data_IF_937649313765
#
_entry.id   IF_937649313765
#
_cell.length_a   1.000
_cell.length_b   1.000
_cell.length_c   1.000
_cell.angle_alpha   90.00
_cell.angle_beta   90.00
_cell.angle_gamma   90.00
#
_symmetry.space_group_name_H-M   'P 1'
#
loop_
_entity.id
_entity.type
_entity.pdbx_description
1 polymer ?
#
# COMPACT_ATOMS: atom_id res chain seq x y z
N UNK A 1 -8.56 45.00 39.21
CA UNK A 1 -8.94 43.75 39.10
C UNK A 1 -8.84 42.83 40.63
N UNK A 2 -9.47 42.32 40.93
CA UNK A 2 -9.73 41.11 41.94
C UNK A 2 -8.78 39.85 41.73
N UNK A 3 -7.69 39.56 43.19
CA UNK A 3 -7.02 38.81 42.78
C UNK A 3 -7.02 37.57 42.19
N UNK A 4 -8.39 36.78 42.39
CA UNK A 4 -8.90 35.82 41.49
C UNK A 4 -9.32 36.17 39.99
N UNK A 5 -9.52 36.67 39.85
CA UNK A 5 -9.87 37.04 37.96
C UNK A 5 -7.86 37.19 37.89
N UNK A 6 -7.46 37.59 38.29
CA UNK A 6 -5.65 37.49 38.02
C UNK A 6 -5.31 35.72 37.57
N UNK A 7 -5.81 35.11 38.81
CA UNK A 7 -5.46 33.91 39.10
C UNK A 7 -6.03 33.56 37.77
N UNK A 8 -7.24 33.30 37.51
CA UNK A 8 -8.06 32.69 35.99
C UNK A 8 -7.23 33.31 35.34
N UNK A 9 -6.77 34.67 34.79
CA UNK A 9 -6.15 34.91 33.52
C UNK A 9 -4.77 34.22 33.46
N UNK A 10 -3.97 34.04 34.98
CA UNK A 10 -3.18 33.07 34.66
C UNK A 10 -2.99 32.08 34.36
N UNK A 11 -4.21 31.22 34.96
CA UNK A 11 -4.38 29.82 34.13
C UNK A 11 -4.69 29.57 32.82
N UNK A 12 -5.19 30.66 32.12
CA UNK A 12 -5.61 31.08 31.29
C UNK A 12 -4.26 31.10 30.36
N UNK A 13 -3.69 31.79 30.19
CA UNK A 13 -2.25 32.06 29.74
C UNK A 13 -1.54 31.16 29.68
N UNK A 14 -1.21 30.36 30.69
CA UNK A 14 -0.98 29.06 30.59
C UNK A 14 -1.17 27.56 30.32
N UNK A 15 -2.67 27.71 30.08
CA UNK A 15 -3.19 26.78 29.22
C UNK A 15 -3.02 26.65 27.69
N UNK A 16 -2.98 28.37 27.24
CA UNK A 16 -2.82 28.95 25.83
C UNK A 16 -1.21 28.50 25.84
N UNK A 17 -0.39 28.62 26.68
CA UNK A 17 1.29 28.20 26.46
C UNK A 17 1.11 26.31 26.08
N UNK A 18 0.45 25.84 26.23
CA UNK A 18 0.40 24.58 25.65
C UNK A 18 0.60 23.98 24.51
N UNK A 19 -0.53 24.49 23.76
CA UNK A 19 -0.56 24.51 22.93
C UNK A 19 0.63 24.57 21.92
N UNK A 20 1.33 25.49 21.80
CA UNK A 20 2.73 25.99 21.02
C UNK A 20 3.94 25.12 21.66
N UNK A 21 4.16 24.75 23.08
CA UNK A 21 5.09 23.95 23.59
C UNK A 21 4.83 22.55 22.90
N UNK A 22 3.45 22.14 22.85
CA UNK A 22 3.58 20.52 22.39
C UNK A 22 3.76 20.73 21.29
N UNK A 23 3.37 21.37 20.03
CA UNK A 23 3.83 21.75 18.69
C UNK A 23 5.17 21.38 18.52
N UNK A 24 6.12 22.36 19.47
CA UNK A 24 7.29 22.61 19.32
C UNK A 24 7.89 21.49 19.37
N UNK A 25 7.43 20.71 21.02
CA UNK A 25 7.95 19.27 20.84
C UNK A 25 7.81 18.25 20.15
N UNK A 26 6.24 18.40 19.27
CA UNK A 26 6.51 17.34 18.01
C UNK A 26 7.10 17.43 17.14
N UNK A 27 7.48 18.61 16.39
CA UNK A 27 8.48 19.05 15.69
C UNK A 27 10.22 18.57 15.59
N UNK A 28 10.09 18.79 17.01
CA UNK A 28 11.34 18.41 17.73
C UNK A 28 11.90 16.56 17.21
N UNK A 29 10.21 16.51 18.00
CA UNK A 29 10.85 15.04 18.23
C UNK A 29 10.37 14.17 16.36
N UNK A 30 9.69 15.00 15.28
CA UNK A 30 9.92 14.39 14.16
C UNK A 30 10.98 14.73 13.60
N UNK A 31 12.10 15.81 13.97
CA UNK A 31 13.35 15.85 12.99
C UNK A 31 14.48 15.20 13.91
N UNK A 32 14.12 14.53 15.14
CA UNK A 32 14.96 13.51 15.35
C UNK A 32 15.06 12.01 14.66
N UNK A 33 13.69 11.80 14.37
CA UNK A 33 13.03 10.61 14.22
C UNK A 33 13.90 10.74 12.46
N UNK A 34 13.80 11.79 11.77
CA UNK A 34 14.12 11.67 10.66
C UNK A 34 15.58 11.45 10.45
N UNK A 35 16.03 12.26 10.90
CA UNK A 35 17.32 12.17 11.07
C UNK A 35 18.15 10.76 11.62
N UNK A 36 17.21 9.93 12.14
CA UNK A 36 17.50 8.50 12.20
C UNK A 36 17.17 7.66 11.39
N UNK A 37 16.20 8.17 10.49
CA UNK A 37 15.34 7.20 9.63
C UNK A 37 16.62 7.38 8.42
N UNK A 38 16.82 8.51 8.25
CA UNK A 38 18.06 9.28 7.33
C UNK A 38 19.41 8.37 7.37
N UNK A 39 19.46 8.30 8.37
CA UNK A 39 20.90 7.21 8.60
C UNK A 39 20.93 6.35 8.44
N UNK A 40 19.75 5.34 8.99
CA UNK A 40 19.92 4.15 8.71
C UNK A 40 19.12 3.77 7.09
N UNK A 41 18.94 4.51 6.96
CA UNK A 41 18.94 4.90 5.02
C UNK A 41 20.38 4.71 4.68
N UNK A 42 21.09 5.68 4.74
CA UNK A 42 22.53 5.83 4.24
C UNK A 42 23.45 4.41 4.57
N UNK A 43 23.17 3.69 5.90
CA UNK A 43 23.64 2.79 6.15
C UNK A 43 23.37 1.58 5.46
N UNK A 44 22.09 1.17 5.35
CA UNK A 44 21.19 0.60 4.49
C UNK A 44 21.34 0.60 3.44
N UNK A 45 21.78 1.80 2.06
CA UNK A 45 22.29 2.26 0.94
C UNK A 45 23.78 1.84 0.89
N UNK A 46 24.60 2.04 1.96
CA UNK A 46 26.12 1.88 1.58
C UNK A 46 26.32 0.19 1.84
N UNK A 47 25.69 -0.48 2.86
CA UNK A 47 25.41 -1.64 3.01
C UNK A 47 24.77 -3.16 1.70
N UNK A 48 24.05 -2.40 1.19
CA UNK A 48 23.33 -3.08 -0.40
C UNK A 48 24.23 -2.69 -1.34
N UNK A 49 25.34 -1.40 -1.11
CA UNK A 49 26.01 -1.29 -2.40
C UNK A 49 27.41 -2.50 -2.21
N UNK A 50 28.07 -2.98 -1.07
CA UNK A 50 29.26 -3.42 -0.83
C UNK A 50 28.38 -5.18 -1.08
N UNK A 51 26.80 -5.36 -0.95
CA UNK A 51 26.90 -7.16 -1.38
C UNK A 51 26.48 -6.70 -2.81
N UNK A 52 25.61 -5.93 -3.77
CA UNK A 52 26.04 -5.38 -5.10
C UNK A 52 26.91 -6.05 -5.74
N UNK A 53 28.20 -5.23 -4.96
CA UNK A 53 29.65 -5.46 -5.88
C UNK A 53 30.04 -6.79 -5.17
N UNK A 54 29.59 -7.22 -3.96
CA UNK A 54 30.25 -8.67 -3.84
C UNK A 54 29.14 -9.79 -5.00
N UNK A 55 28.28 -9.59 -5.11
CA UNK A 55 27.36 -10.62 -5.80
C UNK A 55 27.93 -10.02 -7.44
N UNK A 56 28.01 -9.24 -7.82
CA UNK A 56 28.96 -9.11 -9.41
C UNK A 56 29.85 -9.61 -9.59
N UNK A 57 31.05 -9.64 -8.66
CA UNK A 57 32.12 -9.69 -8.42
C UNK A 57 32.33 -11.53 -8.61
N UNK A 58 30.93 -12.18 -8.05
CA UNK A 58 30.76 -13.39 -7.90
C UNK A 58 30.04 -13.62 -9.56
N UNK A 59 30.16 -13.48 -10.55
CA UNK A 59 29.00 -13.62 -11.69
C UNK A 59 27.70 -13.91 -11.26
N UNK A 60 27.37 -13.56 -10.31
CA UNK A 60 25.94 -14.11 -9.72
C UNK A 60 24.38 -13.74 -10.56
N UNK A 61 24.99 -12.31 -10.61
CA UNK A 61 24.15 -11.78 -12.06
C UNK A 61 24.87 -10.78 -12.87
N UNK A 62 23.93 -10.88 -14.38
CA UNK A 62 24.54 -10.16 -15.26
C UNK A 62 23.68 -9.25 -15.63
N UNK A 63 24.02 -7.67 -15.36
CA UNK A 63 23.14 -6.50 -15.95
C UNK A 63 23.15 -6.02 -17.07
N UNK A 64 22.33 -7.32 -17.75
CA UNK A 64 21.84 -7.07 -19.10
C UNK A 64 21.36 -5.65 -19.84
N UNK A 65 21.90 -4.98 -20.53
CA UNK A 65 21.28 -3.33 -21.22
C UNK A 65 20.93 -3.65 -22.28
N UNK A 66 20.86 -4.77 -22.71
CA UNK A 66 20.05 -4.64 -24.09
C UNK A 66 19.04 -5.98 -23.73
N UNK A 67 17.88 -5.27 -23.60
CA UNK A 67 16.77 -6.16 -23.81
C UNK A 67 16.24 -5.76 -25.05
N UNK A 68 16.30 -6.47 -26.00
CA UNK A 68 15.34 -6.27 -27.16
C UNK A 68 14.33 -5.73 -26.90
N UNK A 69 14.12 -4.42 -27.21
CA UNK A 69 12.45 -4.08 -26.89
C UNK A 69 11.59 -4.71 -27.69
N UNK A 70 11.78 -5.06 -29.06
CA UNK A 70 11.12 -6.07 -30.20
C UNK A 70 10.76 -7.05 -29.58
N UNK A 71 11.40 -7.73 -28.51
CA UNK A 71 11.17 -9.21 -27.65
C UNK A 71 10.33 -9.09 -26.84
N UNK A 72 9.96 -7.07 -26.16
CA UNK A 72 9.31 -7.04 -25.06
C UNK A 72 7.56 -6.84 -25.38
N UNK A 73 6.85 -8.03 -24.53
CA UNK A 73 5.65 -8.19 -25.01
C UNK A 73 4.48 -6.25 -24.13
N UNK A 74 3.81 -5.96 -25.36
CA UNK A 74 3.85 -4.79 -25.33
C UNK A 74 2.15 -4.18 -24.39
N UNK A 75 1.51 -5.33 -24.43
CA UNK A 75 0.56 -5.30 -23.46
C UNK A 75 0.81 -6.07 -21.62
N UNK A 76 0.45 -5.32 -21.01
CA UNK A 76 0.64 -5.55 -19.62
C UNK A 76 -1.08 -5.32 -19.13
N UNK A 77 -1.27 -6.79 -18.02
CA UNK A 77 -2.19 -6.47 -16.98
C UNK A 77 -1.83 -6.61 -15.56
N UNK A 78 -1.93 -5.41 -14.88
CA UNK A 78 -2.22 -5.30 -13.51
C UNK A 78 -3.44 -5.91 -13.07
N UNK A 79 -3.51 -6.68 -12.05
CA UNK A 79 -4.75 -7.60 -11.45
C UNK A 79 -4.33 -7.14 -9.60
N UNK A 80 -5.42 -6.45 -9.28
CA UNK A 80 -5.43 -5.93 -7.55
C UNK A 80 -6.33 -6.22 -6.96
N UNK A 81 -6.63 -6.46 -5.67
CA UNK A 81 -7.59 -6.59 -5.05
C UNK A 81 -7.98 -5.76 -4.00
N UNK A 82 -8.99 -5.19 -3.53
CA UNK A 82 -9.15 -4.71 -2.83
C UNK A 82 -10.23 -4.47 -1.49
N UNK A 83 -10.47 -4.51 -0.45
CA UNK A 83 -11.80 -4.85 0.44
C UNK A 83 -11.50 -3.75 1.81
N UNK A 84 -13.25 -3.69 2.34
CA UNK A 84 -13.14 -3.04 3.24
C UNK A 84 -14.40 -3.50 3.95
N UNK A 85 -13.97 -4.03 5.35
CA UNK A 85 -15.02 -5.03 6.34
C UNK A 85 -15.07 -3.46 7.20
N UNK A 86 -16.76 -3.78 7.42
CA UNK A 86 -17.79 -2.83 8.42
C UNK A 86 -18.27 -3.89 9.49
N UNK A 87 -18.19 -3.17 10.28
CA UNK A 87 -18.51 -4.01 11.60
C UNK A 87 -19.57 -4.38 11.79
N UNK A 88 -19.82 -5.87 12.49
CA UNK A 88 -21.21 -6.81 12.47
C UNK A 88 -22.29 -6.48 13.83
N UNK A 89 -23.65 -6.09 13.75
CA UNK A 89 -24.33 -5.69 14.53
C UNK A 89 -25.06 -7.64 14.45
N UNK A 90 -25.24 -7.71 15.68
CA UNK A 90 -25.15 -9.54 15.56
C UNK A 90 -24.64 -10.49 14.68
N UNK A 91 -23.27 -10.04 14.92
CA UNK A 91 -22.22 -10.80 14.54
C UNK A 91 -21.90 -11.10 12.83
N UNK A 92 -23.05 -10.74 12.30
CA UNK A 92 -23.14 -10.32 10.89
C UNK A 92 -21.92 -9.27 10.16
N UNK A 93 -21.34 -9.56 9.34
CA UNK A 93 -20.54 -8.66 8.97
C UNK A 93 -20.56 -7.98 7.31
N UNK A 94 -20.34 -7.01 7.00
CA UNK A 94 -20.19 -6.85 5.37
C UNK A 94 -18.85 -6.58 4.72
N UNK A 95 -19.03 -7.46 4.45
CA UNK A 95 -17.34 -6.97 3.14
C UNK A 95 -17.81 -5.99 1.64
N UNK A 96 -16.75 -5.08 1.83
CA UNK A 96 -17.15 -4.46 0.70
C UNK A 96 -15.71 -5.00 -0.51
N UNK A 97 -16.08 -5.85 -1.45
CA UNK A 97 -14.88 -6.46 -2.29
C UNK A 97 -14.92 -5.24 -3.62
N UNK A 98 -13.62 -5.47 -3.72
CA UNK A 98 -13.33 -4.79 -5.50
C UNK A 98 -12.72 -5.35 -5.73
N UNK A 99 -12.42 -6.15 -6.90
CA UNK A 99 -11.23 -6.54 -8.30
C UNK A 99 -11.21 -5.67 -9.13
N UNK A 100 -10.19 -5.36 -9.50
CA UNK A 100 -9.87 -4.38 -10.95
C UNK A 100 -8.65 -4.95 -11.71
N UNK A 101 -8.61 -4.89 -12.87
CA UNK A 101 -7.86 -4.77 -13.86
C UNK A 101 -6.97 -3.27 -14.46
N UNK A 102 -5.88 -3.10 -14.57
CA UNK A 102 -5.20 -1.98 -14.75
C UNK A 102 -4.81 -2.69 -16.30
N UNK A 103 -5.16 -2.03 -17.31
CA UNK A 103 -4.66 -2.56 -18.54
C UNK A 103 -3.39 -1.52 -19.41
N UNK A 104 -2.75 -1.46 -19.99
CA UNK A 104 -1.25 -1.27 -20.46
C UNK A 104 -1.29 -1.81 -21.58
N UNK A 105 -2.18 -0.63 -22.55
CA UNK A 105 -2.08 -1.80 -23.96
C UNK A 105 -0.93 -1.50 -24.84
N UNK A 106 -0.19 -0.66 -24.58
CA UNK A 106 1.30 -0.30 -25.67
C UNK A 106 2.36 -0.16 -24.00
N UNK A 107 2.50 -1.13 -22.86
CA UNK A 107 3.93 -1.21 -22.38
C UNK A 107 3.15 -0.58 -21.09
N UNK A 108 4.18 -0.77 -20.23
CA UNK A 108 4.06 -0.35 -18.48
C UNK A 108 3.78 1.24 -18.88
N UNK A 109 4.77 1.72 -19.36
CA UNK A 109 4.59 3.60 -19.55
C UNK A 109 3.11 3.81 -20.34
N UNK A 110 2.37 2.70 -20.83
CA UNK A 110 1.13 3.24 -21.60
C UNK A 110 0.48 4.04 -20.73
N UNK A 111 -0.98 5.13 -21.02
CA UNK A 111 -1.44 5.55 -20.30
C UNK A 111 -3.10 4.11 -20.00
N UNK A 112 -2.95 4.35 -18.48
CA UNK A 112 -3.75 2.63 -17.73
C UNK A 112 -5.22 2.75 -18.19
N UNK A 113 -5.64 1.87 -18.21
CA UNK A 113 -7.03 1.82 -18.52
C UNK A 113 -7.75 0.71 -17.23
N UNK A 114 -8.62 1.40 -16.66
CA UNK A 114 -9.09 0.55 -15.54
C UNK A 114 -10.43 0.00 -16.07
N UNK A 115 -10.60 -1.46 -15.80
CA UNK A 115 -11.67 -2.25 -16.17
C UNK A 115 -12.26 -2.95 -14.53
N UNK A 116 -13.47 -2.86 -13.76
CA UNK A 116 -13.84 -3.20 -13.26
C UNK A 116 -13.86 -4.76 -12.85
N UNK A 117 -13.49 -5.67 -12.99
CA UNK A 117 -13.92 -6.96 -13.30
C UNK A 117 -14.96 -7.15 -12.04
N UNK A 118 -15.16 -7.49 -11.04
CA UNK A 118 -15.75 -7.76 -9.85
C UNK A 118 -15.80 -6.45 -8.80
N UNK A 119 -17.10 -5.92 -8.49
CA UNK A 119 -17.44 -5.23 -7.35
C UNK A 119 -19.10 -5.17 -6.52
N UNK A 120 -18.80 -5.82 -5.35
CA UNK A 120 -20.04 -5.90 -4.75
C UNK A 120 -19.71 -6.07 -3.12
N UNK A 121 -20.97 -6.12 -2.17
CA UNK A 121 -20.83 -5.87 -0.97
C UNK A 121 -21.57 -7.21 -0.48
N UNK A 122 -20.62 -8.24 0.57
CA UNK A 122 -20.89 -9.70 0.62
C UNK A 122 -21.56 -9.56 2.06
N UNK A 123 -21.75 -10.43 2.98
CA UNK A 123 -21.97 -10.76 4.09
C UNK A 123 -21.41 -12.02 4.35
N UNK A 124 -20.76 -11.61 5.62
CA UNK A 124 -20.22 -12.98 6.85
C UNK A 124 -20.48 -12.84 7.87
N UNK A 125 -20.95 -14.65 8.00
CA UNK A 125 -21.38 -14.73 9.53
C UNK A 125 -20.12 -14.74 10.45
N UNK A 126 -20.23 -14.34 11.57
CA UNK A 126 -19.11 -14.50 12.57
C UNK A 126 -18.96 -16.45 13.16
N UNK A 127 -19.97 -16.47 13.21
CA UNK A 127 -20.19 -17.69 13.76
C UNK A 127 -19.72 -19.09 12.46
N UNK A 128 -19.77 -19.14 11.48
CA UNK A 128 -19.02 -19.69 10.44
C UNK A 128 -17.88 -19.73 9.95
N UNK A 129 -17.50 -18.26 10.27
CA UNK A 129 -16.25 -17.39 10.23
C UNK A 129 -14.89 -17.36 11.38
N UNK A 130 -14.84 -17.60 12.39
CA UNK A 130 -14.24 -17.48 13.21
C UNK A 130 -13.04 -16.49 12.85
N UNK A 131 -12.44 -16.17 11.78
CA UNK A 131 -11.98 -15.11 11.44
C UNK A 131 -12.15 -14.08 10.18
N UNK A 132 -13.13 -12.95 10.36
CA UNK A 132 -13.53 -12.50 8.98
C UNK A 132 -12.99 -11.73 8.29
N UNK A 133 -11.29 -11.68 8.66
CA UNK A 133 -10.34 -11.30 7.79
C UNK A 133 -9.68 -12.04 7.32
N UNK A 134 -9.73 -12.98 7.94
CA UNK A 134 -8.92 -14.26 7.01
C UNK A 134 -10.21 -14.84 5.51
N UNK A 135 -11.65 -15.11 5.88
CA UNK A 135 -12.71 -14.72 5.24
C UNK A 135 -12.71 -13.78 3.77
N UNK A 136 -12.54 -12.70 4.23
CA UNK A 136 -12.57 -11.42 3.58
C UNK A 136 -11.14 -11.79 2.30
N UNK A 137 -9.94 -11.79 2.83
CA UNK A 137 -8.94 -12.17 2.27
C UNK A 137 -8.88 -13.64 1.44
N UNK A 138 -9.41 -14.45 1.42
CA UNK A 138 -9.71 -15.67 0.97
C UNK A 138 -10.59 -15.18 -0.29
N UNK A 139 -11.85 -14.76 0.25
CA UNK A 139 -12.83 -14.27 -0.92
C UNK A 139 -12.04 -13.08 -2.34
N UNK A 140 -11.34 -11.96 -1.32
CA UNK A 140 -10.32 -11.31 -2.36
C UNK A 140 -9.68 -11.94 -3.50
N UNK A 141 -8.34 -12.80 -2.84
CA UNK A 141 -7.63 -13.51 -3.56
C UNK A 141 -8.34 -14.70 -4.64
N UNK A 142 -9.78 -15.27 -3.93
CA UNK A 142 -10.17 -16.13 -5.16
C UNK A 142 -11.21 -15.52 -6.08
N UNK A 143 -11.08 -14.19 -6.01
CA UNK A 143 -11.59 -13.09 -7.08
C UNK A 143 -10.74 -13.07 -8.10
N UNK A 144 -9.28 -12.39 -7.42
CA UNK A 144 -8.47 -11.98 -8.29
C UNK A 144 -7.95 -13.45 -9.63
N UNK A 145 -7.95 -14.78 -8.53
CA UNK A 145 -7.43 -15.71 -8.66
C UNK A 145 -8.22 -16.29 -10.09
N UNK A 146 -9.78 -15.89 -9.98
CA UNK A 146 -10.59 -16.09 -11.44
C UNK A 146 -10.70 -14.40 -12.29
N UNK A 147 -10.60 -13.30 -12.00
CA UNK A 147 -9.82 -12.56 -12.92
C UNK A 147 -8.74 -13.17 -13.71
N UNK A 148 -7.51 -13.54 -12.99
CA UNK A 148 -6.68 -13.99 -13.34
C UNK A 148 -6.58 -15.03 -14.79
N UNK A 149 -7.65 -16.33 -14.40
CA UNK A 149 -8.35 -17.28 -15.45
C UNK A 149 -8.97 -16.51 -16.52
N UNK A 150 -9.55 -15.54 -16.25
CA UNK A 150 -10.65 -14.96 -17.19
C UNK A 150 -9.73 -14.23 -18.57
N UNK A 151 -8.58 -13.66 -17.91
CA UNK A 151 -7.63 -12.80 -18.26
C UNK A 151 -7.25 -14.25 -19.47
N UNK A 152 -6.39 -14.88 -18.75
CA UNK A 152 -5.77 -16.25 -19.75
C UNK A 152 -6.69 -16.86 -20.92
N UNK A 153 -7.58 -16.55 -20.52
CA UNK A 153 -9.41 -17.42 -21.69
C UNK A 153 -9.15 -16.39 -22.69
N UNK A 154 -9.04 -15.25 -22.30
CA UNK A 154 -8.79 -14.57 -23.56
C UNK A 154 -8.10 -14.25 -24.35
N UNK A 155 -6.86 -15.35 -24.44
CA UNK A 155 -5.50 -15.20 -25.30
C UNK A 155 -4.90 -14.56 -25.50
N UNK A 156 -4.78 -12.77 -25.06
CA UNK A 156 -4.16 -12.07 -25.25
C UNK A 156 -2.52 -11.97 -24.53
N UNK A 157 -1.13 -12.33 -25.57
CA UNK A 157 -0.21 -11.89 -24.82
C UNK A 157 0.16 -10.81 -24.22
N UNK A 158 0.25 -11.10 -22.75
CA UNK A 158 0.32 -10.09 -21.68
C UNK A 158 1.49 -10.40 -20.91
N UNK A 159 2.17 -9.47 -20.74
CA UNK A 159 2.79 -9.91 -19.05
C UNK A 159 1.63 -9.47 -17.85
N UNK A 160 1.67 -10.65 -16.71
CA UNK A 160 0.39 -10.42 -16.25
C UNK A 160 1.27 -9.84 -14.61
N UNK A 161 0.78 -8.76 -14.08
CA UNK A 161 1.41 -8.31 -12.71
C UNK A 161 0.04 -8.36 -11.36
N UNK A 162 0.73 -9.25 -10.60
CA UNK A 162 -0.17 -9.00 -9.35
C UNK A 162 0.17 -8.64 -7.92
N UNK A 163 -0.70 -7.61 -7.42
CA UNK A 163 -0.37 -6.55 -6.26
C UNK A 163 0.18 -5.31 -6.82
N UNK A 164 -0.14 -4.70 -7.50
CA UNK A 164 0.34 -3.39 -7.97
C UNK A 164 0.22 -2.16 -7.10
N UNK A 165 -0.85 -2.20 -6.85
CA UNK A 165 -1.59 -1.15 -6.07
C UNK A 165 -0.58 -0.35 -5.34
N UNK A 166 0.62 -0.91 -4.31
CA UNK A 166 0.91 -0.84 -3.45
C UNK A 166 2.41 0.61 -3.62
N UNK A 167 2.34 0.27 -5.27
CA UNK A 167 3.66 1.25 -6.12
C UNK A 167 3.20 2.75 -5.84
N UNK A 168 1.96 3.38 -5.82
CA UNK A 168 1.89 4.94 -5.83
C UNK A 168 1.57 5.40 -4.46
#
# INVERSE_FOLDING_TARGET
>A
MKYEELKELLKRIEFNKTEPETLTKLIESAQKKGERAQRELRNLRNLTGKIVDVLCSKDFFRINNKINESEVEKFAVGIDGSFQLVGGVGGKWYLFLSVTRILFKNGLESEPEVEVFWADIDEIDEQDNPSIRLAAEEKMLTVESKTILNWGSKGIKSVVLQNFINFF
#
